data_IF_117050921962
#
_entry.id   IF_117050921962
#
_cell.length_a   1.000
_cell.length_b   1.000
_cell.length_c   1.000
_cell.angle_alpha   90.00
_cell.angle_beta   90.00
_cell.angle_gamma   90.00
#
_symmetry.space_group_name_H-M   'P 1'
#
loop_
_entity.id
_entity.type
_entity.pdbx_description
1 polymer ?
#
# COMPACT_ATOMS: atom_id res chain seq x y z
N UNK A 1 1.01 -1.82 19.35
CA UNK A 1 1.86 -3.00 19.04
C UNK A 1 2.33 -2.48 17.36
N UNK A 2 2.91 -1.25 17.51
CA UNK A 2 3.58 -1.09 16.45
C UNK A 2 4.99 -0.36 16.22
N UNK A 3 6.00 -0.72 17.15
CA UNK A 3 7.19 -0.66 17.68
C UNK A 3 8.14 -0.88 16.28
N UNK A 4 8.35 -0.35 15.24
CA UNK A 4 9.42 -0.10 14.44
C UNK A 4 9.36 -1.70 13.37
N UNK A 5 8.57 -1.80 12.73
CA UNK A 5 9.28 -2.85 11.41
C UNK A 5 10.13 -2.04 10.96
N UNK A 6 11.65 -2.49 11.35
CA UNK A 6 12.46 -1.86 10.14
C UNK A 6 12.35 -1.91 8.39
N UNK A 7 12.84 -1.19 7.83
CA UNK A 7 12.81 -1.23 6.18
C UNK A 7 12.84 -2.51 5.51
N UNK A 8 13.44 -3.75 6.37
CA UNK A 8 13.13 -5.22 6.02
C UNK A 8 12.00 -5.48 6.12
N UNK A 9 11.55 -5.22 7.65
CA UNK A 9 9.97 -5.70 8.15
C UNK A 9 8.96 -5.08 7.13
N UNK A 10 9.02 -3.68 6.65
CA UNK A 10 7.84 -2.88 6.08
C UNK A 10 8.36 -3.82 4.64
N UNK A 11 9.17 -4.16 4.09
CA UNK A 11 9.21 -4.55 2.80
C UNK A 11 8.68 -6.22 3.16
N UNK A 12 8.89 -6.68 3.84
CA UNK A 12 8.03 -8.05 4.08
C UNK A 12 6.40 -7.82 4.21
N UNK A 13 6.40 -6.94 5.25
CA UNK A 13 4.47 -6.71 5.27
C UNK A 13 4.00 -6.42 3.48
N UNK A 14 4.79 -5.83 3.11
CA UNK A 14 4.36 -5.39 1.57
C UNK A 14 4.25 -6.42 0.38
N UNK A 15 5.26 -7.30 0.85
CA UNK A 15 5.62 -8.31 -0.52
C UNK A 15 4.91 -9.57 0.44
N UNK A 16 3.69 -9.05 1.17
CA UNK A 16 2.62 -10.29 1.86
C UNK A 16 1.47 -9.46 1.19
N UNK A 17 1.10 -8.33 1.58
CA UNK A 17 0.07 -7.48 0.95
C UNK A 17 -0.19 -7.93 -0.45
N UNK A 18 1.19 -7.60 -1.40
CA UNK A 18 1.06 -7.60 -2.72
C UNK A 18 0.53 -9.17 -2.94
N UNK A 19 1.19 -10.10 -2.05
CA UNK A 19 0.53 -11.44 -2.81
C UNK A 19 -0.97 -11.92 -2.03
N UNK A 20 -1.50 -11.27 -1.28
CA UNK A 20 -2.82 -11.28 -1.09
C UNK A 20 -3.24 -10.63 -2.22
N UNK A 21 -3.11 -9.25 -2.58
CA UNK A 21 -3.82 -8.99 -3.61
C UNK A 21 -3.44 -9.15 -4.72
N UNK A 22 -2.18 -9.92 -5.62
CA UNK A 22 -1.61 -10.04 -6.82
C UNK A 22 -2.99 -11.23 -7.70
N UNK A 23 -2.92 -11.31 -9.05
CA UNK A 23 -3.56 -12.11 -9.33
C UNK A 23 -2.48 -13.60 -9.49
N UNK A 24 -2.81 -14.78 -9.30
CA UNK A 24 -1.93 -15.56 -8.99
C UNK A 24 -1.84 -16.03 -10.25
N UNK A 25 -2.51 -16.19 -11.48
CA UNK A 25 -1.90 -16.46 -12.72
C UNK A 25 -1.22 -15.46 -13.45
N UNK A 26 -1.12 -14.53 -13.09
CA UNK A 26 -0.62 -13.08 -14.42
C UNK A 26 0.38 -13.13 -12.84
N UNK A 27 0.76 -13.36 -12.16
CA UNK A 27 1.83 -12.80 -11.45
C UNK A 27 1.93 -11.24 -10.59
N UNK A 28 1.11 -10.20 -10.87
CA UNK A 28 0.96 -8.94 -10.78
C UNK A 28 -0.68 -8.32 -10.34
N UNK A 29 -0.55 -7.55 -9.88
CA UNK A 29 -1.85 -7.03 -9.56
C UNK A 29 -2.77 -6.10 -10.42
N UNK A 30 -4.08 -6.86 -10.51
CA UNK A 30 -4.92 -6.16 -11.74
C UNK A 30 -5.87 -5.83 -11.20
N UNK A 31 -6.68 -4.56 -11.70
CA UNK A 31 -8.07 -3.82 -11.31
C UNK A 31 -9.36 -4.98 -10.54
N UNK A 32 -9.15 -6.15 -11.43
CA UNK A 32 -10.16 -6.86 -10.82
C UNK A 32 -9.74 -7.92 -9.73
N UNK A 33 -7.99 -8.13 -10.12
CA UNK A 33 -7.53 -8.98 -8.70
C UNK A 33 -7.43 -8.29 -7.48
N UNK A 34 -7.30 -6.81 -7.32
CA UNK A 34 -7.24 -6.20 -6.57
C UNK A 34 -8.25 -5.96 -5.86
N UNK A 35 -9.67 -5.95 -6.84
CA UNK A 35 -11.18 -5.73 -6.13
C UNK A 35 -11.90 -6.80 -5.85
N UNK A 36 -11.30 -7.90 -6.13
CA UNK A 36 -11.31 -9.27 -5.88
C UNK A 36 -10.88 -9.49 -4.42
N UNK A 37 -9.85 -9.32 -4.23
CA UNK A 37 -8.97 -9.11 -3.17
C UNK A 37 -8.97 -8.81 -2.47
N UNK A 38 -9.32 -7.59 -2.74
CA UNK A 38 -9.82 -6.45 -1.30
C UNK A 38 -10.96 -6.62 -0.50
N UNK A 39 -12.24 -7.15 -1.41
CA UNK A 39 -13.18 -7.15 -1.00
C UNK A 39 -13.04 -8.70 0.37
N UNK A 40 -12.10 -9.44 -0.09
CA UNK A 40 -11.89 -10.66 0.55
C UNK A 40 -11.10 -10.18 1.86
N UNK A 41 -10.35 -9.06 1.91
CA UNK A 41 -10.04 -8.63 3.25
C UNK A 41 -11.03 -7.58 3.88
N UNK A 42 -11.72 -7.56 3.69
CA UNK A 42 -13.10 -6.45 4.02
C UNK A 42 -12.94 -4.95 3.76
N UNK A 43 -12.25 -4.99 2.48
CA UNK A 43 -11.85 -3.45 1.77
C UNK A 43 -12.78 -3.39 1.05
N UNK A 44 -14.35 -3.01 1.74
CA UNK A 44 -15.48 -3.43 0.48
C UNK A 44 -15.82 -1.63 0.50
N UNK A 45 -16.29 -1.50 -0.81
CA UNK A 45 -16.46 0.01 -1.18
C UNK A 45 -15.20 0.81 -2.13
N UNK A 46 -14.42 0.15 -2.33
CA UNK A 46 -13.51 0.81 -2.79
C UNK A 46 -14.35 1.05 -4.86
N UNK A 47 -14.55 1.74 -5.51
CA UNK A 47 -15.56 2.19 -6.81
C UNK A 47 -14.35 2.00 -7.44
N UNK A 48 -15.02 2.04 -8.58
CA UNK A 48 -13.93 1.28 -9.95
C UNK A 48 -13.17 2.12 -10.70
N UNK A 49 -13.68 3.69 -10.47
CA UNK A 49 -12.91 4.98 -10.10
C UNK A 49 -11.40 4.95 -9.56
N UNK A 50 -11.35 4.55 -8.31
CA UNK A 50 -11.04 4.36 -7.39
C UNK A 50 -9.67 3.30 -7.45
N UNK A 51 -10.32 2.13 -7.83
CA UNK A 51 -9.28 0.97 -7.88
C UNK A 51 -8.67 1.38 -9.79
N UNK A 52 -8.90 1.91 -10.34
CA UNK A 52 -8.36 2.65 -11.40
C UNK A 52 -7.30 4.16 -10.88
N UNK A 53 -7.63 4.48 -10.22
CA UNK A 53 -6.95 5.69 -9.73
C UNK A 53 -5.55 4.93 -8.96
N UNK A 54 -5.97 4.32 -7.90
CA UNK A 54 -4.64 3.71 -7.28
C UNK A 54 -3.84 2.56 -8.42
N UNK A 55 -4.19 2.29 -9.18
CA UNK A 55 -3.50 1.32 -10.01
C UNK A 55 -2.49 2.42 -11.20
N UNK A 56 -3.93 3.32 -11.70
CA UNK A 56 -2.49 4.47 -12.69
C UNK A 56 -1.85 5.21 -11.87
N UNK A 57 -1.67 5.48 -10.57
CA UNK A 57 -0.68 6.78 -9.60
C UNK A 57 0.75 5.24 -9.72
N UNK A 58 0.12 3.91 -9.70
CA UNK A 58 2.05 3.07 -9.74
C UNK A 58 1.66 2.49 -10.71
N UNK A 59 1.25 2.22 -11.39
CA UNK A 59 1.96 1.82 -12.64
C UNK A 59 2.45 3.02 -13.57
N UNK A 60 4.02 2.60 -13.50
CA UNK A 60 5.08 3.63 -13.60
C UNK A 60 5.44 2.70 -15.66
N UNK A 61 5.17 1.72 -15.85
CA UNK A 61 5.54 1.16 -17.11
C UNK A 61 4.36 0.82 -18.35
N UNK A 62 2.96 1.36 -17.58
CA UNK A 62 2.02 1.82 -18.32
C UNK A 62 1.19 0.62 -19.03
N UNK A 63 1.43 -0.79 -18.32
CA UNK A 63 0.95 -2.25 -18.36
C UNK A 63 -0.79 -2.52 -17.92
N UNK A 64 -1.22 -1.03 -17.16
CA UNK A 64 -2.49 -1.50 -16.79
C UNK A 64 -2.54 -2.21 -15.35
N UNK A 65 -1.54 -2.82 -14.88
CA UNK A 65 -1.00 -3.36 -13.74
C UNK A 65 -0.34 -2.99 -12.65
N UNK A 66 -0.23 -3.68 -11.58
CA UNK A 66 0.88 -3.11 -10.48
C UNK A 66 1.86 -4.69 -10.13
N UNK A 67 3.34 -4.71 -10.50
CA UNK A 67 4.00 -5.68 -10.53
C UNK A 67 4.16 -4.91 -9.00
N UNK A 68 5.34 -6.20 -8.64
CA UNK A 68 6.03 -6.09 -6.68
C UNK A 68 6.58 -4.69 -6.41
N UNK A 69 7.53 -4.71 -7.09
CA UNK A 69 8.45 -3.20 -7.06
C UNK A 69 7.31 -1.74 -7.45
N UNK A 70 6.30 -1.61 -8.17
CA UNK A 70 5.61 -0.35 -8.16
C UNK A 70 4.61 -0.39 -7.16
N UNK A 71 4.04 -1.67 -6.81
CA UNK A 71 3.32 -1.53 -5.69
C UNK A 71 3.97 -1.48 -4.17
N UNK A 72 5.48 -1.53 -4.32
CA UNK A 72 5.92 -1.11 -3.16
C UNK A 72 6.03 0.18 -3.17
N UNK A 73 6.58 1.15 -3.87
CA UNK A 73 7.00 2.32 -4.35
C UNK A 73 5.61 2.85 -4.50
N UNK A 74 4.45 2.69 -4.33
CA UNK A 74 3.28 3.03 -4.38
C UNK A 74 2.73 3.66 -3.18
N UNK A 75 2.88 2.44 -2.16
CA UNK A 75 2.65 2.07 -0.72
C UNK A 75 3.92 2.91 -0.21
N UNK A 76 5.23 3.13 -0.17
CA UNK A 76 5.70 4.03 0.34
C UNK A 76 5.55 5.73 -0.10
N UNK A 77 5.08 5.87 -0.95
CA UNK A 77 4.59 6.93 -1.30
C UNK A 77 3.15 7.56 -1.10
N UNK A 78 2.17 6.27 -0.85
CA UNK A 78 1.15 7.10 -0.61
C UNK A 78 1.43 7.40 1.28
N UNK A 79 2.23 6.62 1.75
CA UNK A 79 2.39 6.71 3.10
C UNK A 79 3.29 7.59 3.36
N UNK A 80 4.21 8.52 3.08
CA UNK A 80 4.29 9.36 4.42
C UNK A 80 4.42 9.78 5.49
N UNK A 81 2.96 9.17 6.47
CA UNK A 81 2.98 9.18 7.42
C UNK A 81 3.80 8.11 7.89
N UNK A 82 4.00 6.95 7.29
CA UNK A 82 4.50 6.05 7.99
C UNK A 82 6.40 6.11 8.52
N UNK A 83 6.50 7.53 7.78
CA UNK A 83 7.56 7.89 8.05
C UNK A 83 7.76 9.24 8.71
N UNK A 84 6.48 9.76 8.81
CA UNK A 84 6.17 11.06 9.75
C UNK A 84 5.27 10.48 11.00
N UNK A 85 5.01 9.51 11.56
CA UNK A 85 4.96 9.20 12.91
C UNK A 85 5.60 9.11 13.78
N UNK A 86 6.28 9.61 13.29
CA UNK A 86 7.55 10.62 14.63
C UNK A 86 7.53 11.85 14.71
N UNK A 87 6.62 12.52 13.96
CA UNK A 87 6.70 13.93 14.00
C UNK A 87 5.55 14.55 15.03
N UNK A 88 4.39 14.11 14.77
CA UNK A 88 3.28 14.10 15.84
C UNK A 88 3.26 13.93 17.14
N UNK A 89 4.30 13.15 17.50
CA UNK A 89 4.76 12.56 18.75
C UNK A 89 5.28 13.99 19.69
N UNK A 90 6.02 14.61 18.99
CA UNK A 90 6.85 15.68 19.61
C UNK A 90 6.52 16.98 19.97
N UNK A 91 5.34 17.10 19.26
CA UNK A 91 4.49 18.89 19.67
C UNK A 91 3.62 18.65 20.86
N UNK A 92 3.54 17.88 21.36
CA UNK A 92 2.47 17.45 22.53
C UNK A 92 3.38 17.51 24.03
N UNK A 93 4.19 16.91 23.77
CA UNK A 93 5.33 16.85 25.18
C UNK A 93 6.12 18.03 24.94
N UNK A 94 6.40 18.94 24.37
CA UNK A 94 6.79 20.33 25.02
C UNK A 94 6.41 21.60 24.47
N UNK A 95 5.35 21.56 24.16
CA UNK A 95 4.06 22.62 24.52
C UNK A 95 3.12 22.40 25.66
N UNK A 96 3.83 20.99 26.31
CA UNK A 96 2.31 21.15 27.62
C UNK A 96 3.37 21.44 28.91
N UNK A 97 3.60 22.45 28.52
CA UNK A 97 4.07 23.21 29.78
C UNK A 97 4.03 24.74 29.36
#
# INVERSE_FOLDING_TARGET
MAQKLGAEGLIEELCKGFRLLMDCERGVITPESLRRNARRLGLEGLDDEELMGMIGEGDLDGDGALDQMEFCILMVRLSPELMQGSQQMFEEVILGM
#
